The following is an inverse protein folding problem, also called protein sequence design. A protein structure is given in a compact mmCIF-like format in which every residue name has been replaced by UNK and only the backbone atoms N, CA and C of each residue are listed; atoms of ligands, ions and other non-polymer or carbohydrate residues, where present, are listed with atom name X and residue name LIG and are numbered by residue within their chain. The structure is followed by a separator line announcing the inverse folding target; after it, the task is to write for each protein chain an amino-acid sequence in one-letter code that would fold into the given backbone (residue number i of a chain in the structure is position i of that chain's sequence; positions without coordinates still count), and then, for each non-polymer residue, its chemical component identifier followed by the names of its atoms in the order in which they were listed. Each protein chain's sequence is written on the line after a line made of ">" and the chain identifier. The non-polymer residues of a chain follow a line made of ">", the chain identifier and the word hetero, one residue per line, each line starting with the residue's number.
data_IF_825006414643
#
_entry.id   IF_825006414643
#
_cell.length_a   1.000
_cell.length_b   1.000
_cell.length_c   1.000
_cell.angle_alpha   90.00
_cell.angle_beta   90.00
_cell.angle_gamma   90.00
#
_symmetry.space_group_name_H-M   'P 1'
#
loop_
_entity.id
_entity.type
_entity.pdbx_description
1 polymer ?
#
# COMPACT_ATOMS: atom_id res chain seq x y z
N UNK A 1 37.24 42.10 -36.89
CA UNK A 1 38.23 42.53 -35.60
C UNK A 1 37.28 43.33 -34.63
N UNK A 2 36.90 42.46 -33.24
CA UNK A 2 37.75 42.72 -32.23
C UNK A 2 37.53 42.17 -30.81
N UNK A 3 38.72 42.14 -30.11
CA UNK A 3 38.52 40.93 -29.35
C UNK A 3 38.06 41.35 -27.81
N UNK A 4 37.34 40.65 -27.03
CA UNK A 4 38.02 40.10 -25.86
C UNK A 4 37.48 39.23 -25.17
N UNK A 5 38.53 37.99 -24.91
CA UNK A 5 38.35 36.90 -24.08
C UNK A 5 37.94 37.40 -22.28
N UNK A 6 37.40 36.53 -22.14
CA UNK A 6 37.14 35.88 -20.55
C UNK A 6 36.38 34.43 -20.31
N UNK A 7 37.58 33.87 -19.78
CA UNK A 7 36.58 32.10 -19.70
C UNK A 7 36.98 32.37 -18.47
N UNK A 8 35.74 31.79 -17.60
CA UNK A 8 35.17 31.43 -16.49
C UNK A 8 34.01 30.52 -16.63
N UNK A 9 34.63 28.99 -16.48
CA UNK A 9 33.51 27.98 -15.78
C UNK A 9 33.68 27.19 -14.63
N UNK A 10 32.78 27.02 -13.66
CA UNK A 10 32.57 26.37 -12.63
C UNK A 10 32.25 26.65 -11.45
N UNK A 11 31.11 25.93 -11.25
CA UNK A 11 30.42 25.43 -9.59
C UNK A 11 29.58 25.97 -9.17
N UNK A 12 27.80 25.59 -9.39
CA UNK A 12 27.27 25.30 -8.64
C UNK A 12 26.34 25.91 -7.16
N UNK A 13 24.84 25.42 -7.30
CA UNK A 13 24.30 25.26 -6.05
C UNK A 13 23.62 26.65 -5.70
N UNK A 14 22.13 26.24 -5.13
CA UNK A 14 21.51 26.60 -4.43
C UNK A 14 20.48 28.11 -4.45
N UNK A 15 19.37 27.50 -5.18
CA UNK A 15 17.96 28.68 -4.70
C UNK A 15 16.47 27.47 -4.56
N UNK A 16 16.98 26.67 -3.60
CA UNK A 16 16.02 26.34 -3.05
C UNK A 16 15.30 27.37 -2.54
N UNK A 17 14.20 27.68 -3.77
CA UNK A 17 12.78 28.63 -3.14
C UNK A 17 12.53 28.17 -1.80
N UNK A 18 12.35 28.45 -0.59
CA UNK A 18 12.12 28.04 0.42
C UNK A 18 10.17 28.17 0.53
N UNK A 19 9.57 28.04 0.03
CA UNK A 19 8.41 27.66 0.01
C UNK A 19 7.87 27.54 1.44
N UNK A 20 7.14 28.93 1.63
CA UNK A 20 6.75 28.64 3.16
C UNK A 20 5.60 28.20 3.84
N UNK A 21 5.34 28.09 5.21
CA UNK A 21 4.74 27.17 5.67
C UNK A 21 2.73 27.38 5.39
N UNK A 22 2.85 28.42 4.79
CA UNK A 22 1.37 28.69 4.05
C UNK A 22 0.62 27.48 3.69
N UNK A 23 1.02 26.42 2.71
CA UNK A 23 0.67 25.29 2.11
C UNK A 23 -0.39 24.51 2.66
N UNK A 24 0.27 24.90 4.37
CA UNK A 24 -0.95 23.85 5.21
C UNK A 24 -1.51 24.76 6.09
N UNK A 25 -1.79 26.10 6.31
CA UNK A 25 -2.40 26.69 6.58
C UNK A 25 -3.89 26.64 7.03
N UNK A 26 -4.42 26.66 6.10
CA UNK A 26 -5.69 26.10 5.63
C UNK A 26 -5.58 24.48 6.30
N UNK A 27 -5.28 23.78 6.15
CA UNK A 27 -5.72 22.48 6.99
C UNK A 27 -5.48 22.47 8.69
N UNK A 28 -4.32 23.62 8.83
CA UNK A 28 -3.85 24.19 10.29
C UNK A 28 -5.40 24.91 10.86
N UNK A 29 -6.06 25.42 10.45
CA UNK A 29 -7.18 26.37 11.09
C UNK A 29 -8.29 25.63 11.34
N UNK A 30 -8.32 24.56 11.09
CA UNK A 30 -9.47 23.85 11.49
C UNK A 30 -9.29 23.65 13.03
N UNK A 31 -10.28 23.66 13.57
CA UNK A 31 -10.29 23.58 15.59
C UNK A 31 -10.42 22.00 15.84
N UNK A 32 -9.41 21.50 15.80
CA UNK A 32 -9.19 20.20 16.13
C UNK A 32 -8.73 20.67 17.72
N UNK A 33 -9.56 20.38 18.61
CA UNK A 33 -10.06 20.16 20.21
C UNK A 33 -8.94 18.64 20.15
N UNK A 34 -7.61 18.49 20.40
CA UNK A 34 -7.17 16.89 20.36
C UNK A 34 -8.23 17.15 21.84
N UNK A 35 -8.89 15.82 22.07
CA UNK A 35 -9.00 15.36 23.04
C UNK A 35 -7.83 15.11 24.33
N UNK A 36 -8.15 15.87 25.50
CA UNK A 36 -7.24 15.38 26.30
C UNK A 36 -6.90 13.81 26.74
N UNK A 37 -5.69 13.37 26.24
CA UNK A 37 -5.85 12.08 25.89
C UNK A 37 -4.90 11.59 27.70
N UNK A 38 -5.60 11.13 28.71
CA UNK A 38 -5.75 10.11 29.76
C UNK A 38 -6.22 9.10 29.49
N UNK A 39 -6.76 8.58 27.97
CA UNK A 39 -7.28 6.98 27.72
C UNK A 39 -6.00 6.19 27.41
N UNK A 40 -6.33 4.67 28.10
CA UNK A 40 -5.09 4.15 28.11
C UNK A 40 -5.27 3.41 26.42
N UNK A 41 -3.67 3.19 26.05
CA UNK A 41 -3.66 2.55 24.81
C UNK A 41 -4.73 1.48 24.51
N UNK A 42 -5.38 1.39 23.21
CA UNK A 42 -5.89 -0.16 22.68
C UNK A 42 -5.18 -1.70 23.26
N UNK A 43 -5.84 -2.35 24.21
CA UNK A 43 -5.63 -2.99 24.48
C UNK A 43 -5.21 -4.28 23.54
N UNK A 44 -5.81 -4.31 22.15
CA UNK A 44 -5.50 -4.96 21.38
C UNK A 44 -4.78 -4.70 19.89
N UNK A 45 -2.99 -5.01 19.87
CA UNK A 45 -2.31 -3.91 19.24
C UNK A 45 -1.95 -5.04 18.16
N UNK A 46 -3.16 -5.88 17.08
CA UNK A 46 -3.35 -6.60 15.86
C UNK A 46 -3.70 -5.41 14.88
N UNK A 47 -3.04 -5.64 13.95
CA UNK A 47 -3.43 -4.67 13.02
C UNK A 47 -4.00 -5.50 11.90
N UNK A 48 -3.90 -7.11 11.09
CA UNK A 48 -4.30 -7.98 10.52
C UNK A 48 -5.04 -9.06 11.17
N UNK A 49 -5.98 -9.29 10.65
CA UNK A 49 -6.92 -11.00 11.28
C UNK A 49 -7.16 -11.72 10.08
N UNK A 50 -6.39 -13.16 10.14
CA UNK A 50 -6.47 -14.22 9.07
C UNK A 50 -7.35 -15.23 9.52
N UNK A 51 -8.15 -15.76 8.80
CA UNK A 51 -8.72 -17.05 8.48
C UNK A 51 -8.46 -17.76 7.93
N UNK A 52 -7.38 -19.10 8.68
CA UNK A 52 -7.06 -20.19 7.67
C UNK A 52 -7.45 -21.60 8.05
N UNK A 53 -5.92 -22.39 7.29
CA UNK A 53 -7.00 -23.98 7.50
C UNK A 53 -5.81 -24.39 7.03
N UNK A 54 -5.12 -25.66 7.72
CA UNK A 54 -4.31 -26.67 8.00
C UNK A 54 -4.03 -27.16 8.84
N UNK A 55 -3.10 -28.19 8.64
CA UNK A 55 -2.56 -29.42 9.09
C UNK A 55 -1.62 -28.85 10.80
N UNK A 56 -2.10 -28.53 11.81
CA UNK A 56 -0.72 -28.22 13.00
C UNK A 56 0.12 -29.12 13.26
N UNK A 57 1.49 -29.05 13.57
CA UNK A 57 2.20 -29.82 13.87
C UNK A 57 3.08 -29.37 14.92
N UNK A 58 3.33 -30.04 16.01
CA UNK A 58 3.90 -29.27 17.15
C UNK A 58 5.29 -30.06 17.19
N UNK A 59 6.62 -29.41 16.97
CA UNK A 59 7.55 -29.47 17.32
C UNK A 59 8.01 -29.01 18.68
N UNK A 60 9.86 -29.52 19.32
CA UNK A 60 9.94 -28.91 20.61
C UNK A 60 10.46 -27.80 20.56
N UNK A 61 10.32 -26.92 19.56
CA UNK A 61 11.08 -25.52 20.21
C UNK A 61 9.72 -24.59 19.37
N UNK A 62 8.71 -24.76 18.60
CA UNK A 62 7.37 -24.08 17.86
C UNK A 62 6.28 -24.86 17.71
N UNK A 63 5.37 -24.27 17.06
CA UNK A 63 3.61 -24.98 16.81
C UNK A 63 3.38 -23.91 15.67
N UNK A 64 3.56 -25.17 14.00
CA UNK A 64 3.05 -23.93 13.01
C UNK A 64 2.05 -25.14 12.44
N UNK A 65 1.63 -24.27 11.64
CA UNK A 65 0.40 -24.42 11.18
C UNK A 65 0.57 -24.55 9.41
N UNK A 66 0.84 -25.93 8.78
CA UNK A 66 0.75 -25.68 7.56
C UNK A 66 -0.42 -25.85 6.50
N UNK A 67 -0.56 -24.98 5.95
CA UNK A 67 -1.83 -24.29 5.31
C UNK A 67 -1.55 -24.92 3.68
N UNK A 68 -3.16 -25.61 3.18
CA UNK A 68 -3.43 -26.28 2.10
C UNK A 68 -2.37 -25.54 0.72
N UNK A 69 -2.34 -24.26 0.51
CA UNK A 69 -1.62 -23.11 -0.36
C UNK A 69 -0.14 -23.27 -0.25
N UNK A 70 0.28 -23.92 1.18
CA UNK A 70 1.39 -24.34 0.84
C UNK A 70 2.24 -22.83 1.74
N UNK A 71 1.76 -22.15 2.48
CA UNK A 71 2.41 -21.23 3.80
C UNK A 71 2.48 -22.24 4.93
N UNK A 72 3.69 -21.98 5.83
CA UNK A 72 3.60 -22.27 7.15
C UNK A 72 3.29 -20.98 7.86
N UNK A 73 2.96 -20.73 8.92
CA UNK A 73 2.74 -19.86 10.13
C UNK A 73 3.27 -20.50 11.24
N UNK A 74 4.07 -19.80 12.27
CA UNK A 74 4.07 -19.95 13.50
C UNK A 74 3.32 -19.72 14.14
N UNK A 75 2.49 -20.53 15.03
CA UNK A 75 1.82 -20.36 16.44
C UNK A 75 1.62 -20.26 17.40
N UNK A 76 1.11 -19.38 18.38
CA UNK A 76 1.62 -18.44 19.29
C UNK A 76 0.26 -19.00 20.30
N UNK A 77 0.14 -20.46 20.77
CA UNK A 77 -0.80 -21.09 21.36
C UNK A 77 -0.42 -21.35 22.58
N UNK A 78 -0.91 -22.25 23.50
CA UNK A 78 -0.76 -22.55 24.99
C UNK A 78 -0.25 -24.30 24.72
N UNK A 79 0.53 -24.81 25.55
CA UNK A 79 1.31 -25.92 25.34
C UNK A 79 -0.22 -27.05 25.63
N UNK A 80 -1.31 -27.03 25.80
CA UNK A 80 -2.50 -27.77 26.22
C UNK A 80 -3.41 -27.54 24.88
N UNK A 81 -3.55 -26.51 24.24
CA UNK A 81 -3.84 -26.11 23.04
C UNK A 81 -3.48 -27.03 21.85
N UNK A 82 -1.85 -26.91 22.02
CA UNK A 82 -0.78 -26.95 20.90
C UNK A 82 -0.67 -28.60 20.95
N UNK A 83 -0.44 -29.33 22.45
CA UNK A 83 -0.78 -30.83 22.32
C UNK A 83 -2.14 -31.59 21.86
N UNK A 84 -3.23 -30.84 21.95
CA UNK A 84 -4.33 -31.10 21.73
C UNK A 84 -5.03 -31.52 20.07
N UNK A 85 -4.03 -30.20 19.27
CA UNK A 85 -4.54 -30.19 17.96
C UNK A 85 -3.41 -30.70 17.28
N UNK A 86 -2.30 -31.31 17.76
CA UNK A 86 -0.95 -32.20 17.42
C UNK A 86 -1.37 -32.79 15.72
N UNK A 87 -1.15 -32.98 15.30
CA UNK A 87 -1.17 -33.71 13.76
C UNK A 87 -2.71 -33.77 13.44
N UNK A 88 -3.30 -32.33 13.63
CA UNK A 88 -5.13 -32.10 13.36
C UNK A 88 -5.11 -31.17 12.40
N UNK A 89 -6.05 -31.57 11.11
CA UNK A 89 -6.66 -30.42 10.21
C UNK A 89 -7.59 -29.41 11.06
N UNK A 90 -7.20 -28.60 10.98
CA UNK A 90 -7.85 -27.08 11.81
C UNK A 90 -8.57 -26.09 10.76
N UNK A 91 -8.99 -25.67 11.51
CA UNK A 91 -9.34 -24.09 11.11
C UNK A 91 -9.16 -22.79 12.56
N UNK A 92 -8.34 -22.24 12.16
CA UNK A 92 -7.94 -21.25 12.89
C UNK A 92 -8.81 -19.43 12.38
N UNK A 93 -8.45 -18.58 13.57
CA UNK A 93 -8.05 -17.49 13.81
C UNK A 93 -7.66 -16.70 14.04
N UNK A 94 -6.44 -16.57 13.77
CA UNK A 94 -5.04 -15.74 13.89
C UNK A 94 -5.28 -13.96 13.43
N UNK A 95 -3.84 -13.50 14.42
CA UNK A 95 -4.09 -11.80 14.12
C UNK A 95 -2.72 -11.79 14.16
N UNK A 96 -2.15 -10.73 13.13
CA UNK A 96 -1.22 -10.28 13.39
C UNK A 96 -0.79 -8.75 13.79
N UNK A 97 0.66 -8.33 14.77
CA UNK A 97 1.02 -6.85 14.99
C UNK A 97 0.72 -5.95 14.23
N UNK A 98 1.75 -6.89 12.57
CA UNK A 98 1.60 -6.08 11.24
C UNK A 98 1.45 -6.51 10.07
N UNK A 99 0.94 -6.13 9.03
CA UNK A 99 0.53 -6.60 7.85
C UNK A 99 1.73 -7.28 7.26
N UNK A 100 2.95 -6.80 7.34
CA UNK A 100 3.79 -7.00 7.03
C UNK A 100 4.70 -8.61 7.84
N UNK A 101 4.10 -8.50 9.39
CA UNK A 101 4.30 -9.87 10.36
C UNK A 101 3.92 -10.94 9.11
N UNK A 102 4.53 -11.80 8.48
CA UNK A 102 3.87 -12.82 7.49
C UNK A 102 4.27 -14.24 7.68
N UNK A 103 4.99 -14.57 9.41
CA UNK A 103 5.22 -15.73 9.53
C UNK A 103 4.53 -16.02 10.75
N UNK A 104 4.56 -15.24 11.71
CA UNK A 104 3.71 -15.49 13.45
C UNK A 104 1.94 -14.93 13.28
N UNK A 105 1.72 -16.02 13.89
CA UNK A 105 0.03 -15.93 14.32
C UNK A 105 0.11 -16.14 15.61
N UNK A 106 -1.01 -14.89 16.27
CA UNK A 106 -1.64 -15.19 17.75
C UNK A 106 -2.71 -15.79 17.16
N UNK A 107 -3.01 -16.86 18.03
CA UNK A 107 -4.38 -17.84 17.45
C UNK A 107 -5.46 -17.24 18.77
N UNK A 108 -6.48 -16.83 17.88
CA UNK A 108 -7.33 -15.95 18.79
C UNK A 108 -9.05 -17.35 18.97
N UNK A 109 -8.99 -18.31 18.13
CA UNK A 109 -9.56 -19.74 18.16
C UNK A 109 -8.88 -20.58 17.26
N UNK A 110 -9.14 -21.86 17.45
CA UNK A 110 -8.67 -22.80 16.95
C UNK A 110 -9.93 -23.99 16.91
N UNK A 111 -10.28 -24.96 16.12
CA UNK A 111 -11.07 -25.87 16.06
C UNK A 111 -10.57 -27.57 15.19
N UNK A 112 -10.33 -28.14 15.08
CA UNK A 112 -10.94 -29.24 14.42
C UNK A 112 -11.32 -28.88 13.05
N UNK A 113 -10.97 -29.69 11.79
CA UNK A 113 -11.96 -28.95 10.64
C UNK A 113 -11.64 -30.27 9.63
N UNK A 114 -12.67 -31.24 9.05
CA UNK A 114 -12.97 -32.08 8.56
C UNK A 114 -13.97 -30.95 7.19
N UNK A 115 -12.72 -31.26 5.75
CA UNK A 115 -12.49 -30.90 4.73
C UNK A 115 -14.17 -31.35 4.21
N UNK A 116 -15.23 -30.47 3.49
CA UNK A 116 -16.45 -31.00 2.99
C UNK A 116 -16.51 -30.96 1.59
N UNK A 117 -16.59 -31.99 1.04
CA UNK A 117 -16.49 -31.79 -0.79
C UNK A 117 -17.63 -31.08 -1.47
N UNK A 118 -18.24 -31.05 -0.41
CA UNK A 118 -19.91 -30.30 -0.77
C UNK A 118 -20.31 -28.58 -0.79
N UNK A 119 -18.70 -28.54 0.11
CA UNK A 119 -19.04 -27.10 0.45
C UNK A 119 -19.14 -25.86 -0.83
N UNK A 120 -19.89 -25.22 -1.06
CA UNK A 120 -19.96 -24.32 -2.14
C UNK A 120 -18.32 -23.84 -2.32
N UNK A 121 -18.38 -23.38 -3.27
CA UNK A 121 -16.86 -22.23 -3.48
C UNK A 121 -17.47 -21.10 -3.41
N UNK A 122 -17.19 -20.10 -3.08
CA UNK A 122 -17.67 -18.48 -3.12
C UNK A 122 -17.01 -17.88 -4.50
N UNK A 123 -17.85 -16.97 -4.74
CA UNK A 123 -17.88 -16.52 -6.33
C UNK A 123 -16.70 -16.25 -6.37
N UNK A 124 -16.03 -15.96 -7.72
CA UNK A 124 -14.67 -15.13 -7.76
C UNK A 124 -14.35 -13.56 -7.34
N UNK A 125 -13.48 -13.44 -7.28
CA UNK A 125 -13.37 -12.47 -6.98
C UNK A 125 -12.97 -11.15 -8.55
N UNK A 126 -13.55 -9.84 -8.17
CA UNK A 126 -13.81 -9.20 -9.19
C UNK A 126 -12.51 -8.75 -9.78
N UNK A 127 -13.12 -9.31 -11.79
CA UNK A 127 -11.67 -8.95 -12.67
C UNK A 127 -10.91 -7.81 -12.55
N UNK A 128 -11.33 -6.49 -12.02
CA UNK A 128 -10.44 -5.55 -11.65
C UNK A 128 -9.20 -5.73 -10.66
N UNK A 129 -9.06 -7.05 -9.91
CA UNK A 129 -8.61 -7.08 -8.92
C UNK A 129 -7.73 -8.29 -9.21
N UNK A 130 -6.53 -8.51 -9.52
CA UNK A 130 -5.45 -9.43 -9.67
C UNK A 130 -4.07 -9.38 -8.58
N UNK A 131 -3.56 -10.29 -7.55
CA UNK A 131 -2.64 -10.32 -6.66
C UNK A 131 -1.58 -10.13 -7.98
N UNK A 132 -0.36 -9.25 -7.50
CA UNK A 132 0.98 -9.26 -7.68
C UNK A 132 1.47 -10.87 -7.95
N UNK A 133 2.62 -11.09 -8.53
CA UNK A 133 3.30 -11.79 -8.84
C UNK A 133 5.07 -11.63 -8.55
N UNK A 134 5.32 -12.01 -7.91
CA UNK A 134 7.15 -12.00 -8.12
C UNK A 134 7.71 -13.26 -9.25
N UNK A 135 8.15 -12.87 -9.69
CA UNK A 135 8.78 -14.23 -11.14
C UNK A 135 9.93 -14.48 -10.54
N UNK A 136 10.65 -13.25 -10.07
CA UNK A 136 12.05 -13.52 -9.84
C UNK A 136 12.92 -12.33 -9.96
N UNK A 137 14.07 -12.49 -9.29
CA UNK A 137 14.81 -10.73 -10.01
C UNK A 137 16.07 -11.40 -10.26
N UNK A 138 16.72 -10.60 -11.15
CA UNK A 138 18.07 -10.89 -11.71
C UNK A 138 19.00 -9.36 -12.02
N UNK A 139 20.16 -9.03 -11.82
CA UNK A 139 20.74 -7.68 -11.65
C UNK A 139 20.31 -6.92 -10.71
N UNK A 140 19.50 -7.07 -9.51
CA UNK A 140 18.72 -6.26 -9.12
C UNK A 140 17.43 -5.58 -9.69
N UNK A 141 16.94 -6.33 -10.76
CA UNK A 141 15.63 -5.87 -11.55
C UNK A 141 14.37 -7.34 -10.64
N UNK A 142 13.68 -6.52 -10.20
CA UNK A 142 12.15 -7.54 -10.58
C UNK A 142 11.20 -7.61 -11.68
N UNK A 143 10.96 -9.11 -11.44
CA UNK A 143 10.43 -9.48 -12.60
C UNK A 143 8.65 -9.60 -12.13
N UNK A 144 7.77 -8.91 -12.44
CA UNK A 144 6.29 -9.22 -11.75
C UNK A 144 5.28 -9.35 -12.47
N UNK A 145 4.73 -10.47 -12.45
CA UNK A 145 3.38 -10.47 -12.94
C UNK A 145 1.80 -10.03 -12.28
N UNK A 146 1.07 -9.60 -13.27
CA UNK A 146 0.05 -8.98 -12.70
C UNK A 146 -0.34 -7.71 -12.42
N UNK A 147 0.84 -6.81 -12.85
CA UNK A 147 0.83 -4.98 -13.21
C UNK A 147 -0.36 -4.73 -14.00
N UNK A 148 -1.38 -4.15 -13.17
CA UNK A 148 -2.56 -3.29 -14.18
C UNK A 148 -1.58 -2.21 -14.81
N UNK A 149 -2.26 -2.47 -16.34
CA UNK A 149 -1.71 -1.62 -17.10
C UNK A 149 -2.82 -0.69 -18.24
N UNK A 150 -2.72 0.65 -18.26
CA UNK A 150 -3.31 1.13 -19.03
C UNK A 150 -2.17 2.35 -19.89
N UNK A 151 -2.55 2.36 -21.02
CA UNK A 151 -1.77 3.34 -22.11
C UNK A 151 -1.97 4.66 -21.55
N UNK A 152 -1.04 5.79 -22.32
CA UNK A 152 -1.33 6.88 -21.61
C UNK A 152 -2.56 7.60 -22.93
N UNK A 153 -2.80 6.61 -24.36
CA UNK A 153 -3.45 7.43 -25.21
C UNK A 153 -4.63 6.73 -25.03
N UNK A 154 -5.22 5.56 -23.99
CA UNK A 154 -6.50 5.00 -23.42
C UNK A 154 -7.67 6.20 -23.42
N UNK A 155 -8.75 5.88 -24.11
CA UNK A 155 -9.86 6.39 -24.63
C UNK A 155 -10.63 5.75 -23.32
N UNK A 156 -10.89 4.67 -23.05
CA UNK A 156 -11.64 4.67 -21.68
C UNK A 156 -10.79 3.40 -20.79
N UNK A 157 -11.49 3.61 -19.52
CA UNK A 157 -10.54 2.26 -18.79
C UNK A 157 -10.63 1.19 -19.19
N UNK A 158 -9.88 0.58 -20.15
CA UNK A 158 -9.16 -0.99 -20.56
C UNK A 158 -8.57 -1.86 -20.63
N UNK A 159 -8.06 -1.65 -18.83
CA UNK A 159 -6.90 -2.30 -18.61
C UNK A 159 -6.15 -3.49 -19.27
N UNK A 160 -5.15 -3.85 -18.72
CA UNK A 160 -4.55 -5.26 -18.98
C UNK A 160 -4.06 -5.69 -17.97
N UNK A 161 -3.41 -6.83 -18.15
CA UNK A 161 -2.77 -7.52 -17.05
C UNK A 161 -1.45 -7.62 -17.39
N UNK A 162 -0.61 -7.03 -17.52
CA UNK A 162 1.16 -7.12 -17.66
C UNK A 162 1.97 -7.74 -16.72
N UNK A 163 3.00 -8.36 -17.24
CA UNK A 163 3.98 -8.41 -17.01
C UNK A 163 5.40 -7.37 -16.69
N UNK A 164 5.94 -7.38 -16.08
CA UNK A 164 7.05 -6.06 -15.99
C UNK A 164 8.41 -6.18 -15.11
N UNK A 165 8.99 -5.18 -15.42
CA UNK A 165 10.14 -5.28 -14.79
C UNK A 165 11.11 -3.77 -14.35
N UNK A 166 10.51 -4.03 -13.04
CA UNK A 166 10.81 -3.11 -12.05
C UNK A 166 12.65 -2.67 -11.75
N UNK A 167 12.82 -1.74 -11.86
CA UNK A 167 14.34 -1.57 -11.16
C UNK A 167 14.35 -0.60 -10.13
N UNK A 168 14.38 -1.24 -8.81
CA UNK A 168 13.90 -0.34 -7.37
C UNK A 168 15.20 0.84 -7.63
N UNK A 169 16.37 0.00 -7.91
CA UNK A 169 17.90 1.28 -7.47
C UNK A 169 17.33 2.65 -8.89
N UNK A 170 16.53 2.62 -9.89
CA UNK A 170 16.22 3.40 -10.70
C UNK A 170 14.77 4.58 -10.06
N UNK A 171 14.25 4.00 -9.03
CA UNK A 171 13.50 4.92 -8.07
C UNK A 171 13.88 6.69 -7.81
N UNK A 172 13.27 7.58 -8.15
CA UNK A 172 13.47 8.78 -7.94
C UNK A 172 13.00 9.45 -6.99
N UNK A 173 11.57 9.17 -6.54
CA UNK A 173 10.46 9.78 -6.12
C UNK A 173 9.79 9.08 -5.38
N UNK A 174 8.94 9.07 -3.95
CA UNK A 174 8.38 8.07 -3.72
C UNK A 174 7.02 9.34 -3.27
N UNK A 175 5.86 9.62 -3.00
CA UNK A 175 4.60 9.82 -2.98
C UNK A 175 3.71 9.40 -2.31
N UNK A 176 3.02 9.84 -0.93
CA UNK A 176 1.71 9.48 -0.58
C UNK A 176 1.05 10.07 -1.24
N UNK A 177 -0.15 9.37 -1.52
CA UNK A 177 -1.23 10.37 -2.78
C UNK A 177 -2.40 10.10 -2.11
N UNK A 178 -3.10 10.74 -2.24
CA UNK A 178 -4.40 11.50 -1.55
C UNK A 178 -5.35 11.12 -2.86
N UNK A 179 -6.34 10.44 -2.85
CA UNK A 179 -7.38 10.75 -3.61
C UNK A 179 -8.58 11.10 -3.74
N UNK A 180 -9.11 12.56 -4.05
CA UNK A 180 -10.15 13.19 -3.61
C UNK A 180 -11.55 12.79 -4.38
N UNK A 181 -12.44 12.91 -4.42
CA UNK A 181 -13.68 12.81 -5.20
C UNK A 181 -14.61 13.83 -4.44
N UNK A 182 -15.43 14.01 -5.36
CA UNK A 182 -16.26 15.49 -5.17
C UNK A 182 -16.91 15.03 -4.04
N UNK A 183 -17.74 15.99 -2.98
CA UNK A 183 -17.42 17.55 -3.12
C UNK A 183 -16.04 17.85 -2.48
N UNK A 184 -15.03 16.91 -2.08
CA UNK A 184 -13.81 17.02 -1.40
C UNK A 184 -13.26 15.84 -0.52
N UNK A 185 -13.75 15.14 -0.63
CA UNK A 185 -13.56 14.00 0.41
C UNK A 185 -12.42 12.89 0.12
N UNK A 186 -11.23 13.15 0.71
CA UNK A 186 -10.59 11.79 0.14
C UNK A 186 -11.00 10.51 0.67
N UNK A 187 -11.54 9.90 -0.05
CA UNK A 187 -11.72 8.47 0.47
C UNK A 187 -10.99 7.09 -0.17
N UNK A 188 -9.59 7.64 -0.84
CA UNK A 188 -8.35 6.87 -0.42
C UNK A 188 -6.94 7.01 -0.36
N UNK A 189 -6.14 6.56 -0.32
CA UNK A 189 -4.36 6.60 -0.38
C UNK A 189 -3.35 5.83 -0.92
N UNK A 190 -2.60 5.97 -1.49
CA UNK A 190 -2.14 5.34 -2.42
C UNK A 190 -0.61 5.60 -1.76
N UNK A 191 0.47 4.84 -2.54
CA UNK A 191 2.03 5.08 -2.49
C UNK A 191 2.32 5.33 -3.77
N UNK A 192 2.96 6.00 -4.35
CA UNK A 192 2.83 6.80 -6.19
C UNK A 192 4.86 6.46 -5.68
N UNK A 193 5.72 5.28 -6.74
CA UNK A 193 6.47 5.41 -7.19
C UNK A 193 7.19 5.61 -8.20
N UNK A 194 7.38 7.24 -8.07
CA UNK A 194 8.06 7.29 -9.66
C UNK A 194 9.45 7.13 -10.22
N UNK A 195 9.80 6.76 -10.79
CA UNK A 195 11.77 6.25 -11.52
C UNK A 195 11.55 7.22 -12.33
N UNK A 196 13.16 7.07 -12.54
CA UNK A 196 13.73 7.68 -13.41
C UNK A 196 13.88 6.68 -14.94
N UNK A 197 14.17 7.36 -16.45
CA UNK A 197 13.86 6.24 -17.60
C UNK A 197 14.77 5.28 -17.27
N UNK A 198 13.69 4.27 -17.46
CA UNK A 198 13.97 2.52 -17.42
C UNK A 198 13.83 1.83 -16.15
N UNK A 199 13.38 2.83 -15.42
CA UNK A 199 12.83 2.08 -13.93
C UNK A 199 11.83 1.32 -14.01
N UNK A 200 10.73 1.23 -15.06
CA UNK A 200 9.71 0.36 -15.40
C UNK A 200 9.28 0.43 -16.53
N UNK A 201 9.28 -0.24 -17.30
CA UNK A 201 8.72 -1.37 -17.98
C UNK A 201 8.13 -2.42 -18.17
N UNK A 202 7.22 -2.69 -19.03
CA UNK A 202 6.32 -4.07 -19.61
C UNK A 202 7.41 -4.83 -20.48
N UNK A 203 6.19 -5.89 -20.71
CA UNK A 203 7.27 -7.34 -21.37
C UNK A 203 7.22 -6.54 -23.03
N UNK A 204 6.38 -5.96 -23.39
CA UNK A 204 6.33 -5.23 -24.98
C UNK A 204 7.31 -4.17 -25.01
N UNK A 205 7.87 -3.47 -23.59
CA UNK A 205 8.58 -2.50 -23.87
C UNK A 205 8.31 -1.35 -23.73
N UNK A 206 7.13 -1.18 -23.42
CA UNK A 206 6.22 -0.02 -22.90
C UNK A 206 6.54 0.39 -22.04
N UNK A 207 6.98 1.61 -21.40
CA UNK A 207 7.55 2.45 -20.56
C UNK A 207 6.28 3.24 -19.39
N UNK A 208 6.39 3.24 -18.22
CA UNK A 208 5.44 4.20 -18.01
C UNK A 208 6.23 5.20 -16.56
N UNK A 209 5.94 6.39 -15.88
CA UNK A 209 6.77 6.91 -15.38
C UNK A 209 6.92 6.51 -13.60
N UNK A 210 6.38 5.11 -13.15
CA UNK A 210 6.06 4.15 -12.21
C UNK A 210 4.49 3.95 -11.87
N UNK A 211 4.66 2.97 -11.07
CA UNK A 211 3.83 2.65 -10.02
C UNK A 211 3.06 3.09 -9.21
N UNK A 212 1.83 2.91 -8.98
CA UNK A 212 0.89 2.87 -7.60
C UNK A 212 1.21 1.51 -7.02
N UNK A 213 1.27 1.61 -5.52
CA UNK A 213 0.56 0.73 -4.55
C UNK A 213 -1.10 1.26 -4.17
N UNK A 214 -1.87 0.10 -4.32
CA UNK A 214 -3.34 0.32 -3.84
C UNK A 214 -3.80 -0.58 -2.77
N UNK A 215 -3.89 -0.74 -1.82
CA UNK A 215 -4.10 -1.42 -0.87
C UNK A 215 -5.90 -1.40 -0.76
N UNK A 216 -6.63 -2.69 -1.12
CA UNK A 216 -8.00 -2.67 -1.66
C UNK A 216 -8.83 -3.61 -0.97
N UNK A 217 -10.07 -3.31 -0.31
CA UNK A 217 -10.90 -4.37 -0.43
C UNK A 217 -11.19 -5.47 -1.41
N UNK A 218 -10.51 -6.37 -1.24
CA UNK A 218 -11.01 -7.43 -2.20
C UNK A 218 -11.89 -8.15 -2.41
N UNK A 219 -12.40 -7.20 -3.06
CA UNK A 219 -14.36 -7.75 -3.07
C UNK A 219 -15.05 -8.69 -4.29
N UNK A 220 -15.70 -9.51 -4.15
CA UNK A 220 -15.81 -10.75 -5.19
C UNK A 220 -17.33 -10.29 -6.03
N UNK A 221 -17.21 -10.75 -7.12
CA UNK A 221 -18.57 -10.45 -8.28
C UNK A 221 -19.63 -10.83 -7.22
N UNK A 222 -20.82 -9.64 -7.72
CA UNK A 222 -21.96 -9.04 -7.03
C UNK A 222 -21.65 -8.33 -5.66
N UNK A 223 -20.98 -8.45 -5.14
CA UNK A 223 -20.51 -8.15 -3.96
C UNK A 223 -20.06 -6.26 -3.81
N UNK A 224 -21.06 -5.41 -3.60
CA UNK A 224 -20.86 -4.34 -3.30
C UNK A 224 -19.80 -3.58 -2.12
N UNK A 225 -19.17 -2.64 -2.40
CA UNK A 225 -18.37 -2.09 -1.57
C UNK A 225 -18.95 -1.47 -0.31
N UNK A 226 -18.58 -1.17 0.70
CA UNK A 226 -19.38 -0.80 1.96
C UNK A 226 -18.75 -0.28 3.28
N UNK A 227 -18.04 0.63 3.43
CA UNK A 227 -17.11 1.24 4.92
C UNK A 227 -17.80 0.70 5.85
N UNK A 228 -18.75 0.60 5.64
CA UNK A 228 -19.67 -0.12 7.49
C UNK A 228 -19.76 -1.77 7.12
N UNK A 229 -19.42 -2.16 6.05
CA UNK A 229 -19.43 -3.25 5.58
C UNK A 229 -17.95 -3.98 6.07
N UNK A 230 -16.89 -2.82 5.91
CA UNK A 230 -15.51 -3.23 6.29
C UNK A 230 -14.77 -2.98 7.98
N UNK A 231 -16.09 -3.28 8.31
CA UNK A 231 -15.95 -3.42 9.83
C UNK A 231 -15.94 -4.45 10.35
N UNK A 232 -16.73 -5.36 9.36
CA UNK A 232 -16.59 -6.47 9.52
C UNK A 232 -15.76 -7.75 8.44
N UNK A 233 -15.90 -8.95 8.53
CA UNK A 233 -15.14 -9.67 8.29
C UNK A 233 -15.90 -10.08 6.48
N UNK A 234 -15.77 -8.92 5.76
CA UNK A 234 -16.49 -8.86 4.51
C UNK A 234 -15.65 -9.15 3.24
N UNK A 235 -14.46 -8.05 3.41
CA UNK A 235 -13.77 -8.71 1.79
C UNK A 235 -12.33 -8.78 2.55
N UNK A 236 -12.00 -10.09 1.67
CA UNK A 236 -10.30 -10.03 1.35
C UNK A 236 -10.01 -8.77 1.65
N UNK A 237 -8.26 -8.91 1.48
CA UNK A 237 -7.09 -7.79 1.12
C UNK A 237 -6.75 -7.58 -0.27
N UNK A 238 -6.31 -6.88 -0.30
CA UNK A 238 -5.35 -7.08 -2.03
C UNK A 238 -4.45 -5.49 -2.40
N UNK A 239 -3.28 -5.80 -2.51
CA UNK A 239 -2.05 -5.04 -2.58
C UNK A 239 -2.09 -5.20 -3.49
N UNK A 240 -2.77 -3.86 -4.66
CA UNK A 240 -2.84 -3.95 -6.48
C UNK A 240 -1.97 -3.05 -7.17
N UNK A 241 -1.09 -3.86 -7.53
CA UNK A 241 0.15 -3.12 -8.59
C UNK A 241 -0.36 -2.81 -9.60
N UNK A 242 -0.44 -1.19 -10.04
CA UNK A 242 -0.90 -0.33 -10.91
C UNK A 242 -0.10 0.62 -12.06
N UNK A 243 -0.15 0.26 -12.91
CA UNK A 243 1.06 1.85 -13.66
C UNK A 243 0.51 3.25 -12.95
N UNK A 244 1.24 4.35 -14.07
CA UNK A 244 0.79 5.12 -13.36
C UNK A 244 0.16 6.00 -13.93
N UNK A 245 -0.10 5.33 -15.30
CA UNK A 245 -1.54 5.82 -16.41
C UNK A 245 -2.65 5.27 -16.01
N UNK A 246 -3.15 4.13 -15.67
CA UNK A 246 -3.66 2.97 -15.06
C UNK A 246 -4.52 4.28 -14.04
N UNK A 247 -3.96 4.64 -13.16
CA UNK A 247 -4.24 4.83 -11.49
C UNK A 247 -4.14 6.37 -11.84
N UNK A 248 -3.68 7.04 -12.80
CA UNK A 248 -4.19 8.66 -13.01
C UNK A 248 -5.14 9.16 -13.95
N UNK A 249 -5.15 8.62 -15.03
CA UNK A 249 -6.53 8.36 -15.81
C UNK A 249 -7.62 7.68 -15.64
N UNK A 250 -7.41 6.53 -14.79
CA UNK A 250 -8.85 6.15 -14.02
C UNK A 250 -9.77 6.97 -13.11
N UNK A 251 -8.60 7.60 -12.18
CA UNK A 251 -9.05 8.92 -11.34
C UNK A 251 -9.47 10.05 -11.93
N UNK A 252 -8.65 10.59 -12.99
CA UNK A 252 -8.74 12.25 -12.93
C UNK A 252 -9.46 12.14 -14.45
N UNK A 253 -9.42 11.71 -15.32
CA UNK A 253 -10.29 11.30 -16.94
C UNK A 253 -11.13 10.59 -16.78
N UNK A 254 -11.02 9.86 -16.26
CA UNK A 254 -12.44 8.68 -16.37
C UNK A 254 -13.61 8.81 -14.84
N UNK A 255 -13.15 8.71 -14.14
CA UNK A 255 -13.54 9.19 -12.52
C UNK A 255 -13.81 10.55 -12.22
N UNK A 256 -13.21 11.70 -12.91
CA UNK A 256 -13.23 13.09 -12.46
C UNK A 256 -13.23 13.21 -10.78
N UNK A 257 -11.97 12.81 -10.47
CA UNK A 257 -11.54 12.53 -8.94
C UNK A 257 -10.15 13.61 -9.03
N UNK A 258 -9.80 13.79 -8.00
CA UNK A 258 -8.42 14.32 -8.08
C UNK A 258 -7.50 13.62 -7.24
N UNK A 259 -6.25 14.07 -7.36
CA UNK A 259 -4.92 13.22 -6.67
C UNK A 259 -4.37 14.52 -6.19
N UNK A 260 -4.02 14.32 -5.00
CA UNK A 260 -2.77 15.51 -4.20
C UNK A 260 -1.15 14.49 -4.03
N UNK A 261 0.06 14.78 -4.27
CA UNK A 261 1.20 14.04 -4.02
C UNK A 261 1.96 14.79 -2.92
N UNK A 262 2.20 13.86 -1.96
CA UNK A 262 3.03 14.58 -0.46
C UNK A 262 4.54 13.44 -1.13
N UNK A 263 5.94 14.35 -1.09
CA UNK A 263 6.94 13.59 -0.98
C UNK A 263 7.16 13.20 0.01
N UNK A 264 7.50 11.55 -0.03
CA UNK A 264 7.88 10.69 1.64
C UNK A 264 9.31 11.35 1.63
N UNK A 265 10.26 11.62 2.47
CA UNK A 265 10.98 12.02 3.01
C UNK A 265 11.69 11.02 3.81
N UNK A 266 12.61 10.26 2.83
CA UNK A 266 13.58 9.43 3.32
C UNK A 266 14.77 9.61 2.72
N UNK A 267 15.96 8.99 2.82
CA UNK A 267 16.91 8.81 2.09
C UNK A 267 16.70 7.99 0.97
N UNK A 268 18.80 8.09 -0.16
CA UNK A 268 18.30 7.29 -1.23
C UNK A 268 18.34 5.84 -0.89
N UNK A 269 18.68 5.55 0.18
CA UNK A 269 18.50 3.45 0.61
C UNK A 269 17.10 3.40 1.10
N UNK A 270 16.68 4.41 1.35
CA UNK A 270 15.13 4.03 2.13
C UNK A 270 14.39 4.55 1.02
N UNK A 271 14.60 4.69 -0.46
CA UNK A 271 13.44 4.84 -1.36
C UNK A 271 13.80 3.19 -1.93
N UNK A 272 14.92 3.22 -2.36
CA UNK A 272 15.35 1.70 -2.83
C UNK A 272 14.52 0.24 -2.21
N UNK A 273 14.77 0.34 -0.90
CA UNK A 273 14.38 -0.96 -0.42
C UNK A 273 12.46 -0.41 -0.14
N UNK A 274 12.11 0.79 -0.06
CA UNK A 274 10.85 0.75 -0.29
C UNK A 274 10.23 0.53 -1.56
N UNK A 275 10.68 0.69 -2.50
CA UNK A 275 10.18 0.16 -3.70
C UNK A 275 10.72 -1.21 -3.98
N UNK A 276 11.16 -1.93 -3.55
CA UNK A 276 11.69 -3.26 -3.55
C UNK A 276 10.68 -4.20 -2.40
N UNK A 277 10.57 -3.77 -1.62
CA UNK A 277 9.56 -4.18 -0.51
C UNK A 277 8.23 -4.12 -0.37
N UNK A 278 7.54 -2.73 -1.29
CA UNK A 278 6.35 -2.76 -2.25
C UNK A 278 6.03 -3.89 -2.77
N UNK A 279 6.87 -4.09 -3.56
CA UNK A 279 6.70 -5.52 -4.48
C UNK A 279 6.55 -6.57 -4.17
N UNK A 280 7.51 -7.01 -3.02
CA UNK A 280 7.46 -8.25 -2.38
C UNK A 280 6.28 -8.10 -1.62
N UNK A 281 5.75 -7.66 -0.74
CA UNK A 281 5.03 -7.45 -0.08
C UNK A 281 3.14 -7.58 -0.94
N UNK A 282 3.67 -6.76 -1.73
CA UNK A 282 2.24 -6.88 -2.85
C UNK A 282 1.78 -8.56 -3.49
N UNK A 283 3.15 -9.27 -3.96
CA UNK A 283 3.41 -10.72 -4.08
C UNK A 283 2.58 -11.32 -3.41
N UNK A 284 2.67 -11.01 -1.80
CA UNK A 284 2.53 -11.99 -0.81
C UNK A 284 1.11 -12.52 -0.89
N UNK A 285 1.38 -14.16 -0.62
CA UNK A 285 -0.02 -14.38 -1.10
C UNK A 285 -0.87 -14.56 0.17
N UNK A 286 -1.83 -13.58 -0.05
CA UNK A 286 -2.91 -13.11 1.41
C UNK A 286 -4.66 -12.88 1.83
N UNK A 287 -4.56 -14.75 0.88
CA UNK A 287 -5.59 -15.38 1.37
C UNK A 287 -6.20 -15.88 2.30
N UNK A 288 -6.67 -15.27 2.99
CA UNK A 288 -7.64 -15.94 4.51
C UNK A 288 -7.25 -14.60 5.04
N UNK A 289 -6.94 -13.18 4.81
CA UNK A 289 -6.41 -11.91 5.43
C UNK A 289 -7.53 -10.94 5.22
N UNK A 290 -8.16 -10.33 5.91
CA UNK A 290 -9.34 -9.78 6.58
C UNK A 290 -8.68 -7.87 5.95
N UNK A 291 -9.52 -7.60 4.86
CA UNK A 291 -9.40 -5.67 5.28
C UNK A 291 -10.76 -5.41 6.89
N UNK A 292 -10.08 -4.03 7.08
CA UNK A 292 -10.90 -3.68 8.09
C UNK A 292 -10.61 -1.88 7.75
N UNK A 293 -11.43 -1.57 7.88
CA UNK A 293 -11.43 -0.26 7.67
C UNK A 293 -10.83 0.92 8.73
N UNK A 294 -10.41 0.07 9.90
CA UNK A 294 -9.73 0.96 10.88
C UNK A 294 -8.57 0.14 10.84
N UNK A 295 -7.78 -0.94 10.66
CA UNK A 295 -6.80 -1.48 11.03
C UNK A 295 -5.98 -2.56 10.00
N UNK A 296 -6.98 -2.68 9.24
CA UNK A 296 -5.96 -3.43 8.11
C UNK A 296 -6.82 -2.69 6.92
N UNK A 297 -5.97 -1.46 6.32
CA UNK A 297 -6.88 -0.78 5.25
C UNK A 297 -5.90 0.05 4.64
N UNK A 298 -6.17 0.99 3.63
CA UNK A 298 -5.40 1.77 2.67
C UNK A 298 -3.61 2.72 3.55
N UNK A 299 -4.78 3.18 4.27
CA UNK A 299 -3.98 4.51 4.80
C UNK A 299 -3.03 3.45 6.15
N UNK A 300 -3.42 2.55 6.72
CA UNK A 300 -2.21 1.88 7.57
C UNK A 300 -1.66 0.90 7.39
N UNK A 301 -1.52 0.36 6.11
CA UNK A 301 -0.65 -0.37 5.54
C UNK A 301 0.52 0.78 4.32
N UNK A 302 -0.02 1.35 4.25
CA UNK A 302 0.95 2.51 3.55
C UNK A 302 2.19 3.38 4.64
N UNK A 303 1.38 3.53 6.05
CA UNK A 303 2.35 3.88 6.95
C UNK A 303 3.62 3.07 7.15
N UNK A 304 2.99 1.81 7.31
CA UNK A 304 3.71 0.33 7.84
C UNK A 304 4.80 0.44 6.33
N UNK A 305 4.67 0.44 5.11
CA UNK A 305 5.22 0.59 3.75
C UNK A 305 5.94 1.89 4.28
N UNK A 306 5.89 2.94 4.13
CA UNK A 306 6.27 4.41 4.66
C UNK A 306 7.64 4.12 5.46
N UNK A 307 7.38 3.06 6.73
CA UNK A 307 8.25 2.87 7.85
C UNK A 307 9.71 1.87 7.37
N UNK A 308 9.22 0.98 6.60
CA UNK A 308 10.44 0.28 5.44
C UNK A 308 11.55 1.57 4.96
N UNK A 309 11.30 2.76 4.92
CA UNK A 309 12.04 3.38 4.27
C UNK A 309 12.97 4.82 5.24
N UNK A 310 12.25 4.26 6.35
CA UNK A 310 12.51 4.95 7.64
C UNK A 310 13.58 4.74 8.46
N UNK A 311 14.61 5.70 9.03
CA UNK A 311 15.64 5.14 10.26
C UNK A 311 14.66 4.93 11.43
N UNK A 312 15.32 4.20 12.11
CA UNK A 312 14.34 3.61 13.39
C UNK A 312 13.68 4.56 14.31
N UNK A 313 14.27 5.68 14.59
CA UNK A 313 13.81 6.42 14.99
C UNK A 313 13.19 7.31 14.84
N UNK A 314 12.60 7.40 13.61
CA UNK A 314 11.78 8.11 12.82
C UNK A 314 10.45 7.39 12.31
N UNK A 315 10.34 5.85 12.59
CA UNK A 315 9.37 4.93 12.24
C UNK A 315 8.21 5.82 13.02
N UNK A 316 7.19 5.13 12.45
CA UNK A 316 5.65 5.84 13.10
C UNK A 316 4.80 4.75 13.47
N UNK A 317 5.02 4.59 14.76
CA UNK A 317 4.47 3.74 15.51
C UNK A 317 2.73 3.66 15.04
N UNK A 318 2.04 2.64 15.01
CA UNK A 318 0.63 2.76 14.80
C UNK A 318 0.28 2.61 15.95
N UNK A 319 0.57 2.18 16.70
CA UNK A 319 -0.34 1.67 18.10
C UNK A 319 -0.18 2.90 19.29
N UNK A 320 1.02 4.03 18.70
CA UNK A 320 1.00 4.67 20.06
C UNK A 320 0.17 5.66 19.22
N UNK A 321 -0.72 6.03 18.45
CA UNK A 321 -1.45 6.90 17.58
C UNK A 321 -3.08 6.75 19.01
N UNK A 322 -3.12 7.61 19.72
CA UNK A 322 -4.23 7.49 20.84
C UNK A 322 -5.65 7.59 19.73
N UNK A 323 -6.21 6.30 20.02
CA UNK A 323 -7.66 6.33 19.57
C UNK A 323 -7.89 7.24 18.17
N UNK A 324 -7.05 7.86 17.31
CA UNK A 324 -7.25 8.54 16.49
C UNK A 324 -8.01 7.40 15.33
N UNK A 325 -7.44 5.87 15.25
CA UNK A 325 -7.95 4.76 14.57
C UNK A 325 -9.05 4.52 14.61
N UNK A 326 -9.65 4.46 15.78
CA UNK A 326 -11.09 4.70 16.41
C UNK A 326 -12.42 5.50 15.86
N UNK A 327 -11.70 6.79 15.18
CA UNK A 327 -12.93 7.19 14.64
C UNK A 327 -12.62 7.52 13.08
N UNK A 328 -13.37 7.30 12.10
CA UNK A 328 -14.09 7.05 10.71
C UNK A 328 -13.28 8.19 10.01
N UNK A 329 -13.35 9.60 10.26
CA UNK A 329 -12.76 10.60 10.58
C UNK A 329 -11.03 10.93 10.57
N UNK A 330 -10.45 9.93 10.98
CA UNK A 330 -9.12 9.56 10.99
C UNK A 330 -8.44 8.41 10.63
N UNK A 331 -8.69 7.59 9.79
CA UNK A 331 -8.41 6.58 9.42
C UNK A 331 -8.53 7.49 7.49
N UNK A 332 -9.42 8.59 7.48
CA UNK A 332 -9.90 8.85 5.81
C UNK A 332 -8.61 9.77 5.27
N UNK A 333 -7.88 9.73 4.57
CA UNK A 333 -6.76 10.24 3.87
C UNK A 333 -6.83 11.52 3.87
N UNK A 334 -7.41 12.79 3.74
CA UNK A 334 -7.06 14.06 4.38
C UNK A 334 -6.57 14.17 5.36
N UNK A 335 -6.49 13.45 6.61
CA UNK A 335 -5.43 14.00 8.01
C UNK A 335 -4.00 13.41 7.42
N UNK A 336 -3.99 12.57 7.09
CA UNK A 336 -2.93 11.54 7.24
C UNK A 336 -1.17 12.60 6.63
N UNK A 337 -1.62 13.11 5.48
CA UNK A 337 -0.47 13.96 5.24
C UNK A 337 -0.38 14.83 6.19
N UNK A 338 -1.38 16.05 7.02
CA UNK A 338 -0.85 16.95 8.20
C UNK A 338 -0.12 16.07 9.30
N UNK A 339 -0.77 14.97 9.34
CA UNK A 339 0.11 13.84 10.85
C UNK A 339 1.39 13.80 10.45
N UNK A 340 1.51 13.23 9.26
CA UNK A 340 3.22 12.77 8.91
C UNK A 340 4.07 13.72 8.75
N UNK A 341 3.36 15.06 8.26
CA UNK A 341 4.33 16.19 7.54
C UNK A 341 4.67 17.00 9.20
N UNK A 342 3.97 17.05 9.86
CA UNK A 342 4.34 17.57 11.38
C UNK A 342 5.53 16.61 12.30
N UNK A 343 5.52 15.20 11.55
CA UNK A 343 6.82 14.22 11.98
C UNK A 343 7.53 14.54 10.88
N UNK A 344 7.77 14.93 9.74
CA UNK A 344 8.70 15.15 9.20
C UNK A 344 9.59 13.73 7.94
N UNK A 345 7.64 13.12 8.17
CA UNK A 345 7.76 11.92 7.32
C UNK A 345 7.18 12.30 5.83
N UNK A 346 6.32 13.11 5.60
CA UNK A 346 6.31 13.95 4.71
C UNK A 346 6.59 15.22 4.17
N UNK A 347 7.15 16.03 2.49
CA UNK A 347 6.66 17.67 2.69
C UNK A 347 5.71 17.68 2.02
N UNK A 348 5.98 19.24 2.19
CA UNK A 348 4.30 20.03 1.48
C UNK A 348 3.74 19.29 0.39
N UNK A 349 2.64 19.10 -0.35
CA UNK A 349 2.22 19.11 -1.27
C UNK A 349 3.18 19.42 -2.74
N UNK A 350 3.42 18.75 -3.08
CA UNK A 350 4.35 18.62 -4.57
C UNK A 350 3.39 19.36 -5.83
N UNK A 351 2.36 18.36 -5.66
CA UNK A 351 1.60 18.81 -7.45
C UNK A 351 0.21 18.09 -7.01
N UNK A 352 -1.38 18.87 -7.66
CA UNK A 352 -2.04 18.01 -7.89
C UNK A 352 -2.50 17.63 -9.05
N UNK A 353 -2.82 16.17 -9.49
CA UNK A 353 -3.53 15.97 -10.77
C UNK A 353 -5.11 15.52 -10.62
N UNK A 354 -5.74 16.69 -11.82
CA UNK A 354 -7.31 16.40 -11.53
C UNK A 354 -7.92 16.58 -13.13
N UNK A 355 -9.03 16.76 -13.66
CA UNK A 355 -9.55 16.79 -14.75
C UNK A 355 -9.09 17.55 -15.75
N UNK A 356 -8.86 18.45 -15.50
CA UNK A 356 -7.99 19.97 -15.84
C UNK A 356 -7.07 19.77 -16.95
N UNK A 357 -5.87 19.06 -15.48
CA UNK A 357 -4.28 19.46 -15.92
C UNK A 357 -3.44 17.61 -15.70
N UNK A 358 -4.60 16.61 -15.94
CA UNK A 358 -3.68 15.07 -16.19
C UNK A 358 -3.30 14.84 -17.40
N UNK A 359 -3.34 15.52 -18.81
CA UNK A 359 -2.67 15.42 -19.99
C UNK A 359 -1.17 15.94 -19.56
N UNK A 360 -1.19 17.28 -18.82
CA UNK A 360 0.39 17.86 -18.42
C UNK A 360 1.22 16.62 -18.11
N UNK A 361 0.79 15.79 -17.10
CA UNK A 361 1.60 14.67 -16.51
C UNK A 361 1.21 13.37 -17.27
N UNK A 362 0.45 13.32 -17.97
CA UNK A 362 0.48 12.34 -18.79
C UNK A 362 -0.09 12.26 -20.67
N UNK A 363 1.59 13.20 -20.86
CA UNK A 363 1.45 13.71 -22.33
C UNK A 363 1.25 12.29 -23.10
N UNK A 364 0.55 12.31 -24.48
CA UNK A 364 0.40 11.72 -25.49
C UNK A 364 1.44 11.13 -25.95
N UNK A 365 1.81 9.77 -26.37
CA UNK A 365 3.48 9.19 -27.18
C UNK A 365 3.64 10.06 -28.15
N UNK A 366 4.37 10.71 -28.49
CA UNK A 366 4.74 11.33 -30.07
C UNK A 366 4.07 10.47 -31.12
N UNK A 367 3.72 11.25 -31.82
CA UNK A 367 3.27 10.79 -33.09
C UNK A 367 4.29 9.65 -34.04
N UNK A 368 4.12 8.45 -33.67
CA UNK A 368 5.42 7.44 -34.60
C UNK A 368 5.48 8.30 -35.76
#
# INVERSE_FOLDING_TARGET
>A
MDKRLSLALLISLAVSAAAGAADFEELYRAPFTLPETTAPAPADKHAATYFLRGLVTVHPDRTVLNTVDGRVFILELSKEDAAAYDNRAVEIWGKVEASDDLDSLRVSSIKEYTPDPAAVAPPPYKSKFKPAQLLGEADGALSVANMRWLNADAAAHDFTWANVVIRPELVKEIYFVTKVQPPGIAGHSLLFFEFEDGGLADSEGRRSRGFFLSVEAYAREGQAYSLVAGFKKTYGIIWLLTNFEDYALGTAAFGKDWMNFYPVLTDRAGKVRMARDTVELAAVNREGEWYHSTRNNCTNNLVMMINHGLPEGKKVKLWTIPHFIYNFYATTPPMVPGFLGRKGVLGPKAFTIDPENYREHIPLPAAR
#
